data_IF_507381772659
#
_entry.id   IF_507381772659
#
_cell.length_a   1.000
_cell.length_b   1.000
_cell.length_c   1.000
_cell.angle_alpha   90.00
_cell.angle_beta   90.00
_cell.angle_gamma   90.00
#
_symmetry.space_group_name_H-M   'P 1'
#
loop_
_entity.id
_entity.type
_entity.pdbx_description
1 polymer ?
#
# COMPACT_ATOMS: atom_id res chain seq x y z
N UNK A 1 -2.69 11.61 14.60
CA UNK A 1 -1.97 10.66 13.87
C UNK A 1 -3.21 10.66 12.44
N UNK A 2 -4.54 10.74 12.96
CA UNK A 2 -5.59 10.26 11.69
C UNK A 2 -4.75 11.50 10.05
N UNK A 3 -5.10 12.51 10.53
CA UNK A 3 -4.89 13.63 9.23
C UNK A 3 -3.53 13.12 8.71
N UNK A 4 -2.40 12.61 8.86
CA UNK A 4 -1.28 12.24 9.01
C UNK A 4 -1.24 10.97 7.76
N UNK A 5 -1.98 10.23 8.21
CA UNK A 5 -2.67 9.14 7.15
C UNK A 5 -3.02 9.54 6.63
N UNK A 6 -4.26 10.16 6.38
CA UNK A 6 -5.15 10.94 5.25
C UNK A 6 -4.31 11.37 4.15
N UNK A 7 -3.42 12.40 4.66
CA UNK A 7 -2.05 13.37 3.65
C UNK A 7 -1.56 12.22 3.27
N UNK A 8 -1.06 11.13 3.59
CA UNK A 8 0.37 10.22 2.91
C UNK A 8 -1.24 8.92 1.88
N UNK A 9 -2.06 9.27 2.35
CA UNK A 9 -3.43 8.33 1.70
C UNK A 9 -3.38 8.93 0.51
N UNK A 10 -3.61 10.30 0.26
CA UNK A 10 -3.75 11.17 -0.81
C UNK A 10 -2.70 11.13 -1.59
N UNK A 11 -1.55 11.52 -1.32
CA UNK A 11 -0.33 11.31 -2.08
C UNK A 11 0.22 9.85 -2.62
N UNK A 12 0.14 8.73 -1.73
CA UNK A 12 -0.41 7.73 -2.26
C UNK A 12 -1.31 7.05 -3.46
N UNK A 13 -2.37 7.35 -3.45
CA UNK A 13 -3.39 7.64 -4.95
C UNK A 13 -3.38 8.31 -5.58
N UNK A 14 -2.43 9.87 -5.89
CA UNK A 14 -1.77 10.67 -6.38
C UNK A 14 -0.58 10.05 -7.46
N UNK A 15 0.38 8.96 -6.78
CA UNK A 15 1.25 8.97 -7.38
C UNK A 15 1.87 7.49 -7.28
N UNK A 16 1.12 6.56 -6.73
CA UNK A 16 1.12 5.03 -6.66
C UNK A 16 0.30 4.62 -7.42
N UNK A 17 0.96 2.99 -7.99
CA UNK A 17 -0.24 2.77 -8.42
C UNK A 17 -1.71 2.38 -7.85
N UNK A 18 -2.48 1.86 -8.42
CA UNK A 18 -3.59 1.62 -8.29
C UNK A 18 -3.92 0.71 -6.67
N UNK A 19 -3.52 -0.31 -7.57
CA UNK A 19 -3.35 -1.58 -6.27
C UNK A 19 -2.13 -1.32 -4.95
N UNK A 20 -1.53 -0.64 -5.38
CA UNK A 20 -0.84 -0.30 -4.15
C UNK A 20 -1.46 0.44 -3.55
N UNK A 21 -1.84 1.65 -3.99
CA UNK A 21 -2.45 2.76 -3.27
C UNK A 21 -3.86 2.12 -1.95
N UNK A 22 -4.40 1.50 -2.83
CA UNK A 22 -5.57 1.10 -2.35
C UNK A 22 -5.23 -0.06 -1.31
N UNK A 23 -3.94 -1.08 -1.24
CA UNK A 23 -3.24 -1.79 -0.21
C UNK A 23 -3.10 -1.05 1.09
N UNK A 24 -2.87 0.44 0.80
CA UNK A 24 -1.93 1.01 1.85
C UNK A 24 -3.20 1.72 2.86
N UNK A 25 -4.13 1.82 1.69
CA UNK A 25 -5.61 2.39 2.29
C UNK A 25 -6.10 1.39 3.28
N UNK A 26 -6.28 0.15 3.21
CA UNK A 26 -6.34 -1.17 3.71
C UNK A 26 -5.62 -1.52 4.98
N UNK A 27 -3.91 -1.20 4.70
CA UNK A 27 -3.27 -1.66 5.89
C UNK A 27 -3.65 -0.48 6.96
N UNK A 28 -3.31 0.83 6.08
CA UNK A 28 -3.21 2.04 7.31
C UNK A 28 -4.40 3.24 8.25
N UNK A 29 -6.01 2.52 7.12
CA UNK A 29 -7.23 2.99 7.64
C UNK A 29 -8.00 1.79 8.03
N UNK A 30 -7.74 1.06 7.52
CA UNK A 30 -8.68 -0.48 8.35
C UNK A 30 -8.54 -0.80 9.42
N UNK A 31 -9.15 0.23 10.41
CA UNK A 31 -8.71 -0.13 11.65
C UNK A 31 -9.69 -1.55 12.25
N UNK A 32 -10.40 -2.12 11.61
CA UNK A 32 -11.06 -3.65 11.50
C UNK A 32 -10.67 -4.49 12.01
N UNK A 33 -8.89 -4.16 11.64
CA UNK A 33 -7.72 -5.92 11.82
C UNK A 33 -7.40 -6.54 10.31
N UNK A 34 -6.42 -7.08 10.23
CA UNK A 34 -5.64 -7.86 10.00
C UNK A 34 -6.44 -7.80 8.32
N UNK A 35 -6.07 -7.08 6.86
CA UNK A 35 -6.38 -6.84 5.76
C UNK A 35 -5.09 -7.24 5.13
N UNK A 36 -5.12 -9.07 4.51
CA UNK A 36 -4.43 -9.91 4.12
C UNK A 36 -4.78 -9.01 2.90
N UNK A 37 -3.33 -8.59 2.64
CA UNK A 37 -3.45 -7.92 1.05
C UNK A 37 -3.00 -9.20 0.14
N UNK A 38 -3.26 -9.18 -1.16
CA UNK A 38 -3.55 -9.61 -1.96
C UNK A 38 -2.07 -10.01 -2.21
N UNK A 39 -1.65 -11.81 -2.95
CA UNK A 39 0.07 -12.38 -3.21
C UNK A 39 0.38 -11.49 -3.91
N UNK A 40 -0.28 -11.27 -5.71
CA UNK A 40 0.64 -10.08 -6.22
C UNK A 40 0.66 -8.80 -5.72
N UNK A 41 0.40 -7.92 -4.55
CA UNK A 41 0.87 -6.90 -4.18
C UNK A 41 1.77 -7.27 -2.82
N UNK A 42 1.77 -8.43 -2.00
CA UNK A 42 2.98 -8.87 -1.37
C UNK A 42 4.22 -9.06 -2.29
N UNK A 43 4.22 -9.48 -3.72
CA UNK A 43 5.46 -10.42 -4.29
C UNK A 43 5.84 -8.60 -5.19
N UNK A 44 4.96 -7.43 -5.05
CA UNK A 44 5.37 -6.37 -5.62
C UNK A 44 6.21 -5.94 -4.75
N UNK A 45 5.61 -5.46 -3.29
CA UNK A 45 6.37 -4.72 -2.00
C UNK A 45 7.62 -5.68 -1.55
N UNK A 46 7.45 -7.06 -1.97
CA UNK A 46 9.03 -7.61 -1.41
C UNK A 46 10.19 -7.36 -2.93
N UNK A 47 9.74 -7.24 -4.12
CA UNK A 47 10.15 -7.04 -5.17
C UNK A 47 10.89 -5.67 -4.93
N UNK A 48 10.07 -4.53 -4.60
CA UNK A 48 10.65 -3.10 -4.45
C UNK A 48 11.16 -2.95 -3.37
N UNK A 49 11.01 -3.90 -2.12
CA UNK A 49 11.89 -4.22 -0.83
C UNK A 49 12.99 -4.54 -0.84
N UNK A 50 12.87 -5.73 -1.87
CA UNK A 50 14.29 -6.40 -2.26
C UNK A 50 15.79 -5.61 -3.45
N UNK A 51 14.96 -4.44 -4.03
CA UNK A 51 15.74 -4.13 -4.97
C UNK A 51 15.34 -5.04 -6.28
N UNK A 52 14.52 -6.35 -6.36
CA UNK A 52 14.52 -6.22 -7.60
C UNK A 52 13.79 -5.89 -8.41
N UNK A 53 14.18 -5.84 -9.56
CA UNK A 53 13.11 -5.10 -11.06
C UNK A 53 11.90 -6.15 -11.25
N UNK A 54 10.97 -5.84 -11.69
CA UNK A 54 9.75 -6.57 -12.30
C UNK A 54 10.71 -6.81 -13.76
N UNK A 55 10.77 -7.85 -13.72
CA UNK A 55 10.58 -8.76 -15.82
C UNK A 55 9.06 -8.36 -16.23
#
# INVERSE_FOLDING_TARGET
>A
HQLFLLGCGAQMLKYASPPMAQAWCQVMLDTRGGVRLSEQIQNDLLLRATGGVCV
#
